data_IF_657865982196
#
_entry.id   IF_657865982196
#
_cell.length_a   1.000
_cell.length_b   1.000
_cell.length_c   1.000
_cell.angle_alpha   90.00
_cell.angle_beta   90.00
_cell.angle_gamma   90.00
#
_symmetry.space_group_name_H-M   'P 1'
#
loop_
_entity.id
_entity.type
_entity.pdbx_description
1 polymer ?
#
# COMPACT_ATOMS: atom_id res chain seq x y z
N UNK A 1 -3.29 -10.04 -21.88
CA UNK A 1 -4.33 -9.20 -21.57
C UNK A 1 -5.04 -11.41 -21.25
N UNK A 2 -4.72 -12.24 -21.84
CA UNK A 2 -5.51 -13.34 -21.46
C UNK A 2 -4.53 -13.81 -20.13
N UNK A 3 -3.58 -13.48 -20.00
CA UNK A 3 -3.01 -14.00 -19.19
C UNK A 3 -3.04 -13.53 -17.72
N UNK A 4 -3.70 -12.22 -18.19
CA UNK A 4 -3.52 -11.54 -16.86
C UNK A 4 -5.18 -11.51 -16.55
N UNK A 5 -6.39 -12.47 -16.58
CA UNK A 5 -7.45 -12.47 -16.65
C UNK A 5 -7.91 -13.36 -15.52
N UNK A 6 -8.37 -13.23 -14.34
CA UNK A 6 -8.63 -14.28 -13.07
C UNK A 6 -9.32 -15.27 -13.94
N UNK A 7 -8.76 -16.35 -13.41
CA UNK A 7 -9.50 -18.01 -13.35
C UNK A 7 -10.83 -17.55 -12.11
N UNK A 8 -12.32 -17.83 -13.09
CA UNK A 8 -12.90 -17.79 -11.81
C UNK A 8 -12.93 -18.28 -10.49
N UNK A 9 -12.04 -19.15 -10.69
CA UNK A 9 -11.81 -19.69 -9.13
C UNK A 9 -10.83 -19.72 -8.04
N UNK A 10 -10.34 -18.51 -7.83
CA UNK A 10 -9.39 -18.39 -7.12
C UNK A 10 -9.45 -17.90 -5.67
N UNK A 11 -9.38 -19.04 -4.77
CA UNK A 11 -10.00 -19.53 -3.47
C UNK A 11 -9.44 -18.01 -2.45
N UNK A 12 -10.73 -17.59 -2.19
CA UNK A 12 -10.62 -16.41 -1.04
C UNK A 12 -9.59 -17.02 0.01
N UNK A 13 -9.22 -18.49 0.27
CA UNK A 13 -8.29 -18.93 1.46
C UNK A 13 -6.78 -18.44 1.41
N UNK A 14 -6.28 -18.83 0.04
CA UNK A 14 -5.33 -18.92 -0.32
C UNK A 14 -4.33 -17.11 -0.45
N UNK A 15 -5.72 -15.98 -0.67
CA UNK A 15 -5.29 -14.35 -0.44
C UNK A 15 -5.33 -14.26 1.03
N UNK A 16 -5.98 -14.95 2.19
CA UNK A 16 -5.85 -14.30 3.74
C UNK A 16 -4.36 -15.16 4.23
N UNK A 17 -3.93 -16.21 3.19
CA UNK A 17 -2.94 -16.61 4.20
C UNK A 17 -1.68 -16.34 3.71
N UNK A 18 -1.91 -15.60 2.01
CA UNK A 18 -0.93 -14.87 1.54
C UNK A 18 -1.00 -13.23 2.41
N UNK A 19 -2.00 -12.60 2.85
CA UNK A 19 -2.32 -11.65 3.30
C UNK A 19 -1.69 -11.55 4.94
N UNK A 20 -2.17 -12.75 5.46
CA UNK A 20 -1.17 -12.95 6.90
C UNK A 20 0.26 -13.17 6.46
N UNK A 21 0.74 -13.79 5.71
CA UNK A 21 2.08 -14.02 5.49
C UNK A 21 2.67 -12.31 5.26
N UNK A 22 2.57 -11.80 4.50
CA UNK A 22 2.75 -10.36 4.02
C UNK A 22 2.47 -9.27 5.74
N UNK A 23 1.46 -9.70 6.34
CA UNK A 23 1.31 -9.03 7.66
C UNK A 23 2.44 -9.11 8.62
N UNK A 24 3.22 -10.44 8.46
CA UNK A 24 4.19 -10.78 9.16
C UNK A 24 5.41 -10.23 8.96
N UNK A 25 5.62 -10.29 7.32
CA UNK A 25 6.96 -9.74 6.88
C UNK A 25 6.94 -8.31 7.05
N UNK A 26 5.63 -7.65 7.16
CA UNK A 26 5.70 -6.07 7.84
C UNK A 26 6.18 -6.09 8.47
N UNK A 27 5.69 -6.61 9.94
CA UNK A 27 5.88 -6.59 11.12
C UNK A 27 7.33 -6.54 11.52
N UNK A 28 7.77 -7.58 11.03
CA UNK A 28 9.23 -7.72 10.62
C UNK A 28 10.35 -7.19 10.20
N UNK A 29 10.10 -6.02 9.00
CA UNK A 29 10.37 -4.68 8.19
C UNK A 29 10.36 -3.48 9.20
N UNK A 30 8.83 -3.88 10.42
CA UNK A 30 8.94 -2.30 10.59
C UNK A 30 9.59 -2.44 12.04
N UNK A 31 10.07 -3.52 12.94
CA UNK A 31 10.32 -3.83 14.17
C UNK A 31 11.79 -3.25 14.02
N UNK A 32 12.65 -3.17 13.46
CA UNK A 32 14.31 -2.70 12.96
C UNK A 32 14.07 -1.64 13.31
N UNK A 33 13.07 -0.64 12.62
CA UNK A 33 12.70 0.62 12.43
C UNK A 33 11.98 0.89 14.09
N UNK A 34 10.91 0.26 14.70
CA UNK A 34 10.30 0.52 15.66
C UNK A 34 10.91 1.14 17.11
N UNK A 35 12.30 1.18 17.36
CA UNK A 35 12.83 1.24 18.61
C UNK A 35 12.30 0.50 19.56
N UNK A 36 12.03 -0.71 19.47
CA UNK A 36 11.36 -1.73 20.69
C UNK A 36 9.98 -1.54 20.62
N UNK A 37 9.36 -0.56 20.00
CA UNK A 37 7.75 -0.69 20.35
C UNK A 37 6.84 -1.55 19.56
N UNK A 38 6.01 -2.78 20.49
CA UNK A 38 5.47 -3.51 20.18
C UNK A 38 4.54 -3.33 18.87
N UNK A 39 4.44 -4.01 17.70
CA UNK A 39 3.68 -3.65 16.49
C UNK A 39 2.29 -4.66 16.49
N UNK A 40 1.77 -3.48 16.29
CA UNK A 40 0.13 -4.70 15.72
C UNK A 40 0.04 -3.90 14.15
N UNK A 41 -0.23 -5.26 13.74
CA UNK A 41 -1.34 -4.67 12.29
C UNK A 41 -2.47 -5.52 12.14
N UNK A 42 -3.52 -4.79 11.34
CA UNK A 42 -4.35 -5.28 10.90
C UNK A 42 -5.21 -5.44 9.65
N UNK A 43 -5.29 -6.56 9.22
CA UNK A 43 -5.36 -7.12 7.99
C UNK A 43 -6.66 -7.24 7.51
N UNK A 44 -7.07 -6.38 6.83
CA UNK A 44 -8.90 -6.13 6.40
C UNK A 44 -9.23 -7.08 5.26
N UNK A 45 -9.44 -8.50 5.63
CA UNK A 45 -9.69 -9.54 5.19
C UNK A 45 -11.23 -9.29 4.35
N UNK A 46 -12.01 -8.84 5.43
CA UNK A 46 -13.40 -8.97 4.64
C UNK A 46 -13.45 -7.94 3.08
N UNK A 47 -12.99 -6.98 3.04
CA UNK A 47 -12.41 -6.28 1.85
C UNK A 47 -11.97 -7.27 0.38
N UNK A 48 -11.50 -8.34 0.94
CA UNK A 48 -10.72 -9.57 -0.47
C UNK A 48 -12.50 -10.17 -1.01
N UNK A 49 -13.69 -10.07 -0.36
CA UNK A 49 -14.67 -10.73 -0.90
C UNK A 49 -15.45 -9.67 -1.91
N UNK A 50 -14.74 -8.32 -1.97
CA UNK A 50 -15.74 -7.45 -2.94
C UNK A 50 -14.47 -6.54 -3.51
N UNK A 51 -13.16 -7.15 -3.48
CA UNK A 51 -12.37 -6.76 -4.78
C UNK A 51 -12.96 -7.35 -6.14
N UNK A 52 -13.07 -6.70 -7.26
CA UNK A 52 -13.26 -6.94 -8.51
C UNK A 52 -11.63 -7.15 -9.23
N UNK A 53 -10.56 -7.53 -8.48
CA UNK A 53 -9.48 -7.56 -9.04
C UNK A 53 -9.25 -7.37 -10.51
N UNK A 54 -8.47 -6.48 -10.62
CA UNK A 54 -8.25 -6.33 -12.27
C UNK A 54 -6.51 -6.83 -12.85
N UNK A 55 -6.61 -7.51 -11.86
CA UNK A 55 -5.00 -8.30 -11.92
C UNK A 55 -5.09 -10.02 -11.19
N UNK A 56 -4.52 -10.67 -12.02
CA UNK A 56 -4.45 -11.77 -11.72
C UNK A 56 -3.28 -12.22 -10.54
N UNK A 57 -2.99 -11.92 -9.28
CA UNK A 57 -2.35 -12.82 -8.37
C UNK A 57 -1.15 -13.19 -8.28
N UNK A 58 -0.98 -13.90 -9.31
CA UNK A 58 0.14 -14.71 -9.96
C UNK A 58 1.13 -13.09 -9.86
N UNK A 59 0.62 -12.49 -10.71
CA UNK A 59 2.01 -11.34 -11.02
C UNK A 59 2.36 -10.49 -10.01
N UNK A 60 1.73 -10.35 -8.94
CA UNK A 60 1.95 -9.75 -7.59
C UNK A 60 2.74 -10.56 -6.53
N UNK A 61 2.02 -11.86 -6.57
CA UNK A 61 2.47 -12.51 -4.96
C UNK A 61 4.10 -12.62 -5.28
N UNK A 62 4.67 -12.71 -6.31
CA UNK A 62 6.32 -12.62 -6.57
C UNK A 62 6.77 -11.28 -5.87
N UNK A 63 6.45 -10.05 -5.78
CA UNK A 63 6.80 -8.92 -5.17
C UNK A 63 6.75 -8.95 -4.10
N UNK A 64 6.01 -9.72 -3.14
CA UNK A 64 5.47 -9.64 -1.77
C UNK A 64 6.80 -10.61 -1.15
N UNK A 65 7.05 -11.36 -1.95
CA UNK A 65 7.93 -12.31 -1.05
C UNK A 65 9.23 -12.21 -0.90
N UNK A 66 9.75 -10.89 -0.82
CA UNK A 66 10.98 -10.58 -0.45
C UNK A 66 11.84 -10.69 0.55
N UNK A 67 11.31 -11.21 1.82
CA UNK A 67 11.53 -11.48 3.18
C UNK A 67 11.64 -13.27 2.86
N UNK A 68 11.43 -14.00 2.08
CA UNK A 68 11.83 -15.98 1.65
C UNK A 68 13.06 -15.76 1.50
N UNK A 69 13.93 -17.02 1.86
CA UNK A 69 14.92 -17.46 1.63
C UNK A 69 14.40 -18.40 0.29
N UNK A 70 15.97 -18.49 -0.47
CA UNK A 70 16.01 -18.80 -1.47
C UNK A 70 15.28 -20.66 -1.75
N UNK A 71 15.57 -20.94 -0.50
CA UNK A 71 14.91 -22.29 -0.35
C UNK A 71 13.30 -22.60 -0.64
N UNK A 72 13.09 -21.19 0.07
CA UNK A 72 11.39 -21.10 0.33
C UNK A 72 10.63 -20.97 -0.67
N UNK A 73 11.71 -19.86 -1.66
CA UNK A 73 11.03 -19.52 -3.03
C UNK A 73 11.10 -20.76 -3.92
N UNK A 74 12.19 -21.41 -4.49
CA UNK A 74 11.48 -22.62 -5.06
C UNK A 74 10.78 -23.78 -4.45
N UNK A 75 10.79 -23.97 -3.18
CA UNK A 75 9.51 -24.59 -2.97
C UNK A 75 8.28 -24.22 -3.19
N UNK A 76 8.00 -22.76 -3.43
CA UNK A 76 6.86 -22.25 -3.76
C UNK A 76 6.85 -22.70 -4.80
N UNK A 77 7.49 -22.11 -6.03
CA UNK A 77 7.84 -22.58 -7.55
C UNK A 77 7.55 -24.23 -7.84
N UNK A 78 8.09 -24.84 -7.34
CA UNK A 78 8.16 -26.09 -7.46
C UNK A 78 5.97 -26.51 -7.05
N UNK A 79 5.32 -25.96 -5.91
CA UNK A 79 4.11 -25.87 -5.95
C UNK A 79 3.49 -25.70 -6.84
N UNK A 80 3.62 -24.25 -7.48
CA UNK A 80 3.44 -23.65 -8.46
C UNK A 80 3.26 -24.41 -9.90
N UNK A 81 4.26 -25.47 -9.90
CA UNK A 81 4.35 -26.06 -11.43
C UNK A 81 3.89 -27.67 -10.93
N UNK A 82 2.82 -27.82 -9.93
CA UNK A 82 2.12 -29.05 -9.89
C UNK A 82 0.65 -28.76 -10.88
N UNK A 83 0.79 -30.10 -11.94
CA UNK A 83 -0.50 -29.87 -13.00
C UNK A 83 -1.57 -30.02 -12.54
N UNK A 84 -1.85 -31.20 -11.29
CA UNK A 84 -3.39 -31.18 -10.76
C UNK A 84 -3.73 -29.61 -9.89
N UNK A 85 -4.48 -29.36 -10.22
CA UNK A 85 -5.39 -28.09 -9.89
C UNK A 85 -5.50 -28.34 -8.06
N UNK A 86 -5.82 -29.29 -7.83
CA UNK A 86 -6.44 -29.27 -5.64
C UNK A 86 -4.97 -29.66 -5.33
N UNK A 87 -4.30 -30.47 -5.74
CA UNK A 87 -2.84 -30.69 -5.05
C UNK A 87 -2.16 -29.51 -5.30
N UNK A 88 -2.11 -28.86 -6.54
CA UNK A 88 -1.07 -27.30 -6.02
C UNK A 88 -1.36 -26.92 -4.99
N UNK A 89 -2.98 -26.11 -5.16
CA UNK A 89 -3.75 -25.75 -3.79
C UNK A 89 -3.49 -25.98 -2.88
N UNK A 90 -3.34 -27.27 -2.28
CA UNK A 90 -2.69 -27.44 -0.83
C UNK A 90 -1.69 -27.32 -0.72
N UNK A 91 -0.65 -27.94 -1.35
CA UNK A 91 0.45 -27.42 -1.66
C UNK A 91 0.87 -26.17 -1.66
N UNK A 92 0.35 -25.39 -2.28
CA UNK A 92 0.74 -23.75 -1.81
C UNK A 92 -0.19 -23.26 -0.41
N UNK A 93 -0.88 -23.67 0.25
CA UNK A 93 -1.37 -23.30 1.16
C UNK A 93 -0.92 -23.82 2.52
N UNK A 94 -0.39 -25.32 2.72
CA UNK A 94 0.75 -25.84 3.11
C UNK A 94 2.18 -24.72 3.57
N UNK A 95 2.46 -24.41 2.26
CA UNK A 95 3.35 -23.74 1.66
C UNK A 95 3.68 -22.28 2.79
N UNK A 96 2.29 -21.59 2.90
CA UNK A 96 2.36 -20.41 3.25
C UNK A 96 1.85 -20.18 5.08
N UNK A 97 1.45 -21.48 5.54
CA UNK A 97 1.46 -21.44 6.61
C UNK A 97 2.60 -21.97 7.21
N UNK A 98 3.27 -22.53 6.73
CA UNK A 98 4.73 -23.06 7.03
C UNK A 98 5.23 -21.75 7.16
N UNK A 99 5.72 -20.87 6.37
CA UNK A 99 5.94 -19.40 5.76
C UNK A 99 5.55 -18.57 6.99
N UNK A 100 4.75 -18.77 7.62
CA UNK A 100 3.84 -18.11 8.32
C UNK A 100 3.86 -18.36 9.85
N UNK A 101 4.00 -19.22 9.92
CA UNK A 101 4.41 -19.74 11.13
C UNK A 101 6.02 -19.29 11.46
N UNK A 102 7.07 -19.45 10.54
CA UNK A 102 8.48 -19.45 10.58
C UNK A 102 8.73 -17.15 11.03
N UNK A 103 7.60 -17.10 10.24
CA UNK A 103 7.68 -15.74 10.24
C UNK A 103 7.32 -15.24 11.43
N UNK A 104 6.38 -15.33 12.36
CA UNK A 104 5.76 -15.16 13.81
C UNK A 104 6.83 -15.73 14.46
N UNK A 105 7.58 -16.45 14.57
CA UNK A 105 8.50 -16.86 15.31
C UNK A 105 10.03 -16.37 15.39
N UNK A 106 9.65 -15.48 14.07
CA UNK A 106 11.25 -14.37 13.97
C UNK A 106 11.72 -13.47 15.22
N UNK A 107 12.38 -13.50 15.75
CA UNK A 107 13.42 -12.82 17.24
C UNK A 107 12.43 -11.19 17.33
N UNK A 108 12.65 -10.71 15.73
CA UNK A 108 11.92 -9.10 15.51
C UNK A 108 10.66 -9.32 15.87
N UNK A 109 9.52 -10.54 16.03
CA UNK A 109 8.30 -10.22 16.23
C UNK A 109 7.72 -11.14 17.57
N UNK A 110 8.51 -11.36 18.61
CA UNK A 110 8.01 -11.68 19.50
C UNK A 110 7.15 -10.58 20.44
N UNK A 111 6.98 -9.53 20.02
CA UNK A 111 5.90 -8.48 20.64
C UNK A 111 5.60 -8.21 19.81
N UNK A 112 5.46 -8.60 18.64
CA UNK A 112 4.48 -8.11 17.38
C UNK A 112 3.30 -8.83 17.52
N UNK A 113 2.34 -8.51 16.64
CA UNK A 113 0.93 -8.95 16.45
C UNK A 113 0.18 -8.81 15.34
N UNK A 114 -0.36 -9.72 14.70
CA UNK A 114 -1.02 -9.90 12.74
C UNK A 114 -2.89 -10.01 13.46
N UNK A 115 -3.27 -9.01 13.39
CA UNK A 115 -4.81 -9.60 13.59
C UNK A 115 -5.72 -9.68 12.13
N UNK A 116 -6.80 -10.59 12.09
CA UNK A 116 -7.82 -9.92 11.18
C UNK A 116 -8.14 -8.54 12.51
N UNK A 117 -9.22 -7.17 10.76
CA UNK A 117 -9.28 -6.70 11.13
C UNK A 117 -10.89 -6.40 12.27
N UNK A 118 -11.02 -6.27 12.86
CA UNK A 118 -12.48 -6.37 13.66
C UNK A 118 -13.10 -5.02 13.55
N UNK A 119 -13.61 -4.17 12.52
CA UNK A 119 -13.92 -3.21 12.03
C UNK A 119 -15.27 -2.44 13.51
N UNK A 120 -15.88 -3.38 13.94
CA UNK A 120 -16.78 -2.85 14.67
C UNK A 120 -15.85 -2.09 16.34
N UNK A 121 -14.64 -2.91 16.32
CA UNK A 121 -13.86 -2.52 17.39
C UNK A 121 -13.34 -1.40 17.05
N UNK A 122 -12.84 -1.42 15.66
CA UNK A 122 -12.05 -0.29 14.81
C UNK A 122 -13.09 1.22 15.25
N UNK A 123 -14.48 0.78 14.69
CA UNK A 123 -15.19 1.77 15.04
C UNK A 123 -15.42 2.60 16.65
N UNK A 124 -15.09 1.45 17.28
CA UNK A 124 -15.18 2.07 18.91
C UNK A 124 -13.92 2.72 18.76
N UNK A 125 -12.83 2.37 18.44
CA UNK A 125 -11.54 3.67 18.77
C UNK A 125 -11.80 4.40 18.18
N UNK A 126 -12.37 4.68 17.10
CA UNK A 126 -12.95 5.98 16.51
C UNK A 126 -13.41 6.92 17.03
N UNK A 127 -14.81 6.38 17.62
CA UNK A 127 -15.62 7.10 18.49
C UNK A 127 -15.08 7.88 19.67
N UNK A 128 -14.22 7.07 20.16
CA UNK A 128 -13.35 7.32 21.14
C UNK A 128 -12.54 8.33 20.80
N UNK A 129 -11.80 8.33 19.75
CA UNK A 129 -10.45 9.34 19.61
C UNK A 129 -10.86 10.54 19.34
N UNK A 130 -9.88 11.33 20.23
CA UNK A 130 -10.03 13.24 19.69
C UNK A 130 -9.73 13.83 18.65
N UNK A 131 -9.01 12.73 17.86
CA UNK A 131 -9.09 13.24 16.47
C UNK A 131 -8.24 11.47 15.46
N UNK A 132 -9.20 11.73 14.42
CA UNK A 132 -8.34 10.64 13.72
C UNK A 132 -7.86 11.01 12.15
N UNK A 133 -6.50 10.85 11.99
CA UNK A 133 -6.18 10.54 10.63
C UNK A 133 -6.10 9.62 9.69
N UNK A 134 -6.82 9.35 8.48
CA UNK A 134 -6.42 8.28 7.63
C UNK A 134 -5.74 8.71 6.91
N UNK A 135 -4.60 8.05 6.22
CA UNK A 135 -3.95 8.12 5.18
C UNK A 135 -3.80 6.56 4.17
N UNK A 136 -4.50 7.18 2.93
CA UNK A 136 -5.36 6.10 2.47
C UNK A 136 -4.31 5.68 0.85
N UNK A 137 -4.11 4.06 0.16
CA UNK A 137 -3.90 4.41 -1.41
C UNK A 137 -4.08 2.86 -1.22
N UNK A 138 -5.39 2.67 -0.99
CA UNK A 138 -5.84 1.11 -1.54
C UNK A 138 -7.51 0.82 -1.44
N UNK A 139 -7.75 0.33 -1.92
CA UNK A 139 -9.68 0.04 -1.98
C UNK A 139 -10.34 0.66 -1.09
N UNK A 140 -11.17 1.54 -1.87
CA UNK A 140 -11.91 2.51 -1.04
C UNK A 140 -13.12 1.67 -0.12
N UNK A 141 -13.00 -0.07 -0.25
CA UNK A 141 -13.96 -0.27 0.40
C UNK A 141 -14.13 0.13 1.71
N UNK A 142 -13.37 -0.06 2.42
CA UNK A 142 -12.90 0.57 3.71
C UNK A 142 -13.84 1.46 4.60
N UNK A 143 -13.13 2.50 3.42
CA UNK A 143 -13.80 3.73 3.80
C UNK A 143 -15.82 3.90 3.45
N UNK A 144 -15.83 3.06 2.41
CA UNK A 144 -17.11 2.48 2.05
C UNK A 144 -18.09 2.14 3.78
N UNK A 145 -17.19 1.22 4.33
CA UNK A 145 -17.58 0.23 5.37
C UNK A 145 -17.67 1.45 6.94
N UNK A 146 -16.32 2.72 7.12
CA UNK A 146 -16.28 3.72 7.88
C UNK A 146 -17.60 4.63 7.90
N UNK A 147 -18.20 4.48 6.57
CA UNK A 147 -19.10 5.84 6.09
C UNK A 147 -20.60 5.17 6.65
N UNK A 148 -20.91 3.81 6.33
CA UNK A 148 -21.97 3.10 6.73
C UNK A 148 -21.90 2.39 8.51
N UNK A 149 -21.01 2.67 8.95
CA UNK A 149 -20.97 2.50 9.87
C UNK A 149 -21.18 3.67 11.24
N UNK A 150 -21.44 4.87 10.29
CA UNK A 150 -21.27 6.45 10.56
C UNK A 150 -20.67 7.03 11.58
N UNK A 151 -19.06 6.77 11.63
CA UNK A 151 -17.58 6.86 12.15
C UNK A 151 -16.91 8.21 11.40
N UNK A 152 -17.57 8.10 9.68
CA UNK A 152 -16.93 9.06 9.11
C UNK A 152 -16.38 10.44 9.71
N UNK A 153 -17.43 10.86 9.84
CA UNK A 153 -17.08 12.05 10.46
C UNK A 153 -16.37 13.20 11.54
N UNK A 154 -15.56 11.57 12.54
CA UNK A 154 -14.20 11.67 12.68
C UNK A 154 -13.27 11.91 12.02
N UNK A 155 -12.93 11.30 10.98
CA UNK A 155 -12.27 11.30 10.28
C UNK A 155 -11.66 12.26 9.59
N UNK A 156 -10.09 12.87 9.40
CA UNK A 156 -9.45 12.99 8.05
C UNK A 156 -9.00 12.67 7.25
N UNK A 157 -9.62 12.17 5.74
CA UNK A 157 -9.27 11.25 5.41
C UNK A 157 -8.26 11.93 3.81
N UNK A 158 -7.27 11.33 3.75
CA UNK A 158 -5.97 11.89 3.00
C UNK A 158 -5.93 10.81 2.18
N UNK A 159 -6.07 10.64 1.01
CA UNK A 159 -6.10 9.59 0.19
C UNK A 159 -4.87 10.06 -1.34
N UNK A 160 -4.14 8.80 -1.72
CA UNK A 160 -3.79 8.79 -3.15
C UNK A 160 -4.22 7.65 -4.18
N UNK A 161 -5.40 8.41 -4.63
CA UNK A 161 -6.23 8.10 -5.48
C UNK A 161 -6.63 9.17 -6.83
N UNK A 162 -7.06 8.35 -8.21
CA UNK A 162 -7.62 9.17 -9.00
C UNK A 162 -6.79 9.56 -9.96
N UNK A 163 -7.36 10.22 -11.01
CA UNK A 163 -6.20 10.77 -12.23
C UNK A 163 -6.54 11.45 -13.10
N UNK A 164 -6.04 12.68 -13.26
CA UNK A 164 -6.55 13.59 -14.21
C UNK A 164 -6.94 12.84 -15.89
N UNK A 165 -6.18 12.24 -15.65
CA UNK A 165 -6.08 11.60 -17.42
C UNK A 165 -5.69 10.45 -17.29
N UNK A 166 -6.44 9.23 -18.04
CA UNK A 166 -6.01 7.47 -18.12
C UNK A 166 -5.08 7.19 -19.03
N UNK A 167 -4.64 8.05 -19.86
CA UNK A 167 -3.60 7.93 -21.31
C UNK A 167 -2.04 6.78 -20.38
N UNK A 168 -2.16 7.12 -19.46
CA UNK A 168 -0.80 6.36 -18.70
C UNK A 168 -1.63 5.54 -17.58
N UNK A 169 -2.49 4.79 -17.69
CA UNK A 169 -3.27 3.92 -16.53
C UNK A 169 -3.46 2.53 -17.68
N UNK A 170 -3.25 1.29 -16.88
CA UNK A 170 -3.16 0.22 -17.50
C UNK A 170 -4.90 -0.35 -17.23
N UNK A 171 -5.32 0.29 -16.58
CA UNK A 171 -6.36 0.02 -16.08
C UNK A 171 -7.86 0.98 -16.97
N UNK A 172 -8.61 0.75 -17.20
CA UNK A 172 -10.14 1.77 -17.09
C UNK A 172 -10.37 2.31 -16.59
N UNK A 173 -9.88 2.41 -15.04
CA UNK A 173 -10.12 3.54 -13.98
C UNK A 173 -8.60 3.40 -13.32
N UNK A 174 -8.33 4.81 -12.38
CA UNK A 174 -7.29 4.69 -11.79
C UNK A 174 -7.09 3.22 -11.07
N UNK A 175 -5.93 2.73 -10.69
CA UNK A 175 -5.84 1.25 -10.12
C UNK A 175 -6.28 0.82 -8.81
N UNK A 176 -6.38 2.11 -7.58
CA UNK A 176 -7.23 2.30 -6.55
C UNK A 176 -8.50 2.03 -6.48
N UNK A 177 -9.10 2.64 -7.43
CA UNK A 177 -10.69 2.83 -8.08
C UNK A 177 -10.77 1.31 -8.71
N UNK A 178 -9.95 0.81 -9.52
CA UNK A 178 -10.40 -0.51 -10.19
C UNK A 178 -10.40 -1.91 -9.44
N UNK A 179 -9.98 -1.51 -8.11
CA UNK A 179 -9.89 -2.80 -7.30
C UNK A 179 -11.23 -3.01 -6.95
N UNK A 180 -12.32 -1.69 -6.58
CA UNK A 180 -13.50 -1.42 -6.43
C UNK A 180 -14.49 -0.57 -6.90
N UNK A 181 -14.81 -0.41 -8.20
CA UNK A 181 -15.37 0.74 -8.58
C UNK A 181 -16.90 1.41 -7.74
N UNK A 182 -17.19 0.45 -7.27
CA UNK A 182 -18.88 0.67 -6.58
C UNK A 182 -18.50 1.15 -5.42
N UNK A 183 -17.77 0.73 -4.49
CA UNK A 183 -16.81 1.44 -3.22
C UNK A 183 -16.38 2.71 -3.81
N UNK A 184 -15.85 3.10 -4.78
CA UNK A 184 -15.25 4.38 -5.27
C UNK A 184 -16.21 5.68 -5.65
N UNK A 185 -17.45 4.80 -6.36
CA UNK A 185 -18.78 6.00 -6.50
C UNK A 185 -18.99 6.15 -5.17
N UNK A 186 -19.49 5.51 -4.34
CA UNK A 186 -19.66 5.38 -3.14
C UNK A 186 -19.26 6.91 -2.32
N UNK A 187 -17.73 6.30 -1.97
CA UNK A 187 -16.89 7.15 -1.22
C UNK A 187 -16.90 8.19 -1.58
N UNK A 188 -16.97 8.50 -2.68
CA UNK A 188 -16.63 9.50 -3.90
C UNK A 188 -18.54 10.49 -3.80
N UNK A 189 -19.08 10.02 -3.83
CA UNK A 189 -20.90 10.70 -3.79
C UNK A 189 -21.04 10.64 -1.90
N UNK A 190 -20.11 10.08 -0.92
CA UNK A 190 -20.13 11.01 0.39
C UNK A 190 -19.30 11.30 0.95
N UNK A 191 -18.22 12.13 0.20
CA UNK A 191 -16.62 12.66 0.77
C UNK A 191 -17.39 13.74 1.56
N UNK A 192 -18.43 14.19 1.99
CA UNK A 192 -18.56 15.43 2.68
C UNK A 192 -19.17 14.36 3.96
N UNK A 193 -19.03 13.24 4.05
CA UNK A 193 -19.68 12.84 5.47
C UNK A 193 -18.19 12.47 6.34
N UNK A 194 -17.03 13.03 5.56
CA UNK A 194 -15.87 12.85 6.36
C UNK A 194 -15.25 14.17 7.14
N UNK A 195 -14.97 14.42 8.00
CA UNK A 195 -14.77 16.12 8.47
C UNK A 195 -13.41 16.42 7.85
N UNK A 196 -12.62 15.84 7.08
CA UNK A 196 -12.05 16.25 5.78
C UNK A 196 -11.96 15.27 4.59
N UNK A 197 -12.06 15.33 3.31
CA UNK A 197 -11.88 14.65 2.47
C UNK A 197 -10.85 15.05 1.39
N UNK A 198 -9.76 14.84 1.44
CA UNK A 198 -8.53 14.99 0.47
C UNK A 198 -7.59 14.05 -0.50
N UNK A 199 -7.53 14.59 -1.92
CA UNK A 199 -6.85 12.83 -2.62
C UNK A 199 -5.70 13.93 -3.12
N UNK A 200 -4.89 12.92 -3.49
CA UNK A 200 -3.27 13.43 -4.39
C UNK A 200 -3.59 12.60 -5.63
N UNK A 201 -4.08 12.94 -6.86
CA UNK A 201 -4.19 12.60 -8.11
C UNK A 201 -2.77 11.56 -8.39
N UNK A 202 -2.72 11.02 -9.35
CA UNK A 202 -1.53 9.93 -9.64
C UNK A 202 -0.47 10.81 -9.96
N UNK A 203 -1.24 11.71 -11.09
CA UNK A 203 0.35 12.38 -11.75
C UNK A 203 1.07 13.54 -10.99
N UNK A 204 0.38 13.97 -9.70
CA UNK A 204 0.95 14.63 -8.17
C UNK A 204 2.02 13.75 -7.58
N UNK A 205 1.38 12.62 -7.60
CA UNK A 205 2.00 11.65 -6.63
C UNK A 205 3.32 11.33 -7.27
N UNK A 206 3.35 11.19 -9.05
CA UNK A 206 4.20 10.50 -9.37
C UNK A 206 5.21 11.71 -9.85
N UNK A 207 5.05 12.90 -9.53
CA UNK A 207 5.94 13.80 -9.61
C UNK A 207 6.96 13.57 -9.15
N UNK A 208 6.59 13.27 -7.96
CA UNK A 208 8.13 13.48 -6.66
C UNK A 208 8.83 12.07 -6.48
N UNK A 209 9.87 12.23 -6.50
CA UNK A 209 10.69 11.10 -7.23
C UNK A 209 11.75 11.09 -5.83
N UNK A 210 12.24 9.67 -5.56
CA UNK A 210 13.14 9.48 -3.86
C UNK A 210 14.16 9.02 -4.50
N UNK A 211 15.38 9.35 -4.02
CA UNK A 211 16.43 8.57 -4.18
C UNK A 211 16.91 8.02 -3.00
N UNK A 212 17.83 6.67 -3.00
CA UNK A 212 17.50 5.50 -2.39
C UNK A 212 19.22 5.66 -1.48
N UNK A 213 19.97 6.58 -2.05
CA UNK A 213 21.81 6.77 -1.53
C UNK A 213 21.48 5.65 -0.07
N UNK A 214 22.61 4.73 0.35
CA UNK A 214 22.52 4.47 1.58
C UNK A 214 21.48 4.53 2.57
N UNK A 215 20.59 3.39 1.80
CA UNK A 215 19.04 3.19 2.73
C UNK A 215 19.19 1.80 3.09
N UNK A 216 20.98 0.74 2.84
CA UNK A 216 21.08 -0.50 3.01
C UNK A 216 21.82 -0.95 4.61
N UNK A 217 22.16 0.34 4.82
CA UNK A 217 23.49 0.53 6.44
C UNK A 217 22.00 0.46 7.51
N UNK A 218 20.86 1.11 7.48
CA UNK A 218 20.09 0.75 8.86
C UNK A 218 18.73 0.41 8.64
N UNK A 219 18.67 0.19 7.15
CA UNK A 219 17.21 -0.21 6.60
C UNK A 219 17.35 -1.82 5.74
N UNK A 220 17.88 -2.17 5.58
CA UNK A 220 18.27 -3.91 5.10
C UNK A 220 16.89 -4.56 4.61
N UNK A 221 16.17 -4.87 5.23
CA UNK A 221 14.72 -5.61 5.29
C UNK A 221 13.41 -4.76 4.20
N UNK A 222 13.81 -3.26 4.90
CA UNK A 222 12.75 -2.41 3.73
C UNK A 222 13.37 -1.97 2.15
N UNK A 223 14.75 -1.80 2.69
CA UNK A 223 15.56 -2.08 1.11
C UNK A 223 14.90 -3.44 0.25
N UNK A 224 14.71 -4.42 0.69
CA UNK A 224 14.24 -6.17 -0.17
C UNK A 224 12.95 -5.27 -0.59
N UNK A 225 12.21 -4.66 0.06
CA UNK A 225 11.06 -4.33 -0.04
C UNK A 225 11.02 -3.22 -1.45
N UNK A 226 11.69 -2.36 -1.59
CA UNK A 226 11.61 -1.93 -2.09
C UNK A 226 12.37 -2.35 -3.95
N UNK A 227 13.10 -3.23 -3.45
CA UNK A 227 13.69 -4.43 -4.73
C UNK A 227 12.60 -4.56 -5.51
N UNK A 228 11.75 -5.53 -4.38
CA UNK A 228 10.25 -6.24 -5.14
C UNK A 228 9.41 -5.33 -5.79
N UNK A 229 9.19 -4.09 -5.10
CA UNK A 229 7.57 -3.56 -5.37
C UNK A 229 8.34 -2.51 -6.59
N UNK A 230 9.16 -1.91 -6.31
CA UNK A 230 9.61 -0.50 -6.64
C UNK A 230 10.68 -0.50 -7.85
N UNK A 231 11.09 -1.42 -8.23
CA UNK A 231 12.42 -1.89 -8.86
C UNK A 231 11.96 -3.42 -9.71
N UNK A 232 10.98 -3.77 -9.31
CA UNK A 232 10.79 -5.46 -10.10
C UNK A 232 11.64 -6.68 -9.91
N UNK A 233 12.70 -6.58 -8.71
CA UNK A 233 13.27 -7.51 -8.54
C UNK A 233 12.32 -8.54 -8.06
N UNK A 234 12.60 -9.76 -9.08
CA UNK A 234 12.20 -10.86 -8.26
C UNK A 234 12.45 -11.37 -6.54
N UNK A 235 11.56 -13.02 -6.46
CA UNK A 235 12.27 -12.46 -5.01
C UNK A 235 13.16 -13.74 -4.96
N UNK A 236 13.64 -14.15 -5.90
CA UNK A 236 14.52 -15.43 -5.89
C UNK A 236 16.45 -14.44 -6.61
N UNK A 237 16.31 -13.19 -6.99
CA UNK A 237 17.20 -12.36 -7.18
C UNK A 237 17.22 -12.03 -6.04
N UNK A 238 16.20 -11.45 -5.49
CA UNK A 238 16.74 -10.36 -3.60
C UNK A 238 17.14 -11.71 -2.92
N UNK A 239 16.59 -12.95 -3.07
CA UNK A 239 17.03 -14.23 -1.88
C UNK A 239 19.05 -14.43 -1.99
N UNK A 240 18.91 -14.53 -3.49
CA UNK A 240 20.21 -14.62 -4.07
C UNK A 240 21.47 -13.85 -3.57
N UNK A 241 20.79 -12.41 -3.50
CA UNK A 241 21.74 -11.27 -3.29
C UNK A 241 21.98 -10.97 -4.62
N UNK A 242 21.59 -10.91 -5.60
CA UNK A 242 22.07 -10.78 -7.70
C UNK A 242 21.64 -9.38 -7.04
N UNK A 243 20.36 -8.50 -6.45
CA UNK A 243 20.37 -7.23 -6.56
C UNK A 243 20.51 -6.51 -4.94
N UNK A 244 20.98 -5.71 -5.67
CA UNK A 244 21.42 -4.41 -4.64
C UNK A 244 20.81 -3.03 -4.77
N UNK A 245 20.17 -2.21 -4.10
CA UNK A 245 19.96 -1.34 -3.76
C UNK A 245 20.79 -0.05 -4.40
N UNK A 246 22.28 -0.23 -4.61
CA UNK A 246 23.42 0.60 -4.85
C UNK A 246 23.81 0.13 -6.41
N UNK A 247 23.34 -0.72 -6.99
CA UNK A 247 23.93 -0.85 -8.17
C UNK A 247 24.03 -0.05 -9.05
N UNK A 248 24.21 0.11 -10.05
CA UNK A 248 24.57 1.71 -10.96
C UNK A 248 23.58 1.02 -11.98
N UNK A 249 22.45 1.08 -11.80
CA UNK A 249 21.30 0.60 -12.29
C UNK A 249 20.21 1.31 -11.67
N UNK A 250 20.33 1.92 -10.23
CA UNK A 250 19.39 2.31 -9.69
C UNK A 250 19.82 3.56 -9.31
N UNK A 251 20.70 4.60 -9.79
CA UNK A 251 20.69 6.09 -9.54
C UNK A 251 19.43 6.33 -9.90
N UNK A 252 18.47 5.62 -10.67
CA UNK A 252 17.32 6.47 -10.59
C UNK A 252 16.00 6.14 -9.86
N UNK A 253 15.96 7.51 -9.02
CA UNK A 253 14.40 8.04 -8.73
C UNK A 253 13.45 7.37 -8.90
N UNK A 254 13.02 6.90 -8.26
CA UNK A 254 11.75 6.21 -7.91
C UNK A 254 10.49 7.38 -7.35
N UNK A 255 9.34 6.76 -8.04
CA UNK A 255 7.70 7.15 -7.93
C UNK A 255 7.57 6.12 -6.39
N UNK A 256 7.74 7.27 -5.57
CA UNK A 256 6.46 6.51 -4.30
C UNK A 256 4.98 7.31 -3.70
N UNK A 257 4.08 7.19 -4.40
CA UNK A 257 3.36 7.96 -4.33
C UNK A 257 2.13 8.25 -3.07
N UNK A 258 2.47 6.63 -2.47
CA UNK A 258 1.50 7.05 -1.08
C UNK A 258 2.37 7.68 -0.34
N UNK A 259 3.75 7.60 -0.28
CA UNK A 259 4.77 7.98 0.62
C UNK A 259 4.79 9.46 -0.05
N UNK A 260 4.84 10.21 -0.54
CA UNK A 260 4.33 11.49 -1.38
C UNK A 260 2.84 12.37 -0.86
N UNK A 261 1.82 11.82 -1.21
CA UNK A 261 0.80 11.95 0.09
C UNK A 261 0.92 12.13 1.18
N UNK A 262 1.55 11.17 2.24
CA UNK A 262 1.91 10.93 3.16
C UNK A 262 2.70 12.39 3.55
N UNK A 263 3.83 12.63 3.04
CA UNK A 263 4.46 14.07 3.46
C UNK A 263 4.08 15.13 2.83
N UNK A 264 3.34 15.27 1.74
CA UNK A 264 1.77 16.52 1.65
C UNK A 264 1.47 17.08 2.87
N UNK A 265 0.53 15.95 3.62
CA UNK A 265 -0.31 16.33 4.79
C UNK A 265 0.65 16.34 6.15
N UNK A 266 1.70 15.73 6.49
CA UNK A 266 2.40 15.66 7.19
C UNK A 266 3.32 16.94 7.50
N UNK A 267 4.30 17.39 6.44
CA UNK A 267 5.19 18.11 5.59
C UNK A 267 4.86 19.28 4.44
N UNK A 268 3.78 19.60 4.80
CA UNK A 268 3.67 20.10 3.59
C UNK A 268 4.67 21.40 3.02
N UNK A 269 5.70 21.96 4.02
CA UNK A 269 6.69 22.59 3.87
C UNK A 269 7.94 21.75 2.95
N UNK A 270 8.24 20.47 3.00
CA UNK A 270 8.80 19.62 1.76
C UNK A 270 8.42 19.50 0.29
N UNK A 271 7.01 19.60 0.31
CA UNK A 271 6.32 19.79 -0.91
C UNK A 271 5.67 20.78 -0.88
N UNK A 272 5.73 21.76 -1.82
CA UNK A 272 4.36 23.12 -2.37
C UNK A 272 3.67 22.31 -2.95
N UNK A 273 2.48 22.28 -2.75
CA UNK A 273 1.15 22.39 -3.53
C UNK A 273 0.50 23.17 -3.38
N UNK A 274 -0.79 23.47 -4.46
CA UNK A 274 -1.69 23.96 -4.63
C UNK A 274 -3.01 23.46 -4.45
N UNK A 275 -4.29 23.62 -3.65
CA UNK A 275 -5.04 23.51 -3.14
C UNK A 275 -6.31 23.69 -4.44
N UNK A 276 -7.00 22.80 -5.62
CA UNK A 276 -7.74 22.73 -6.12
C UNK A 276 -8.85 21.83 -5.94
N UNK A 277 -9.85 22.14 -6.81
CA UNK A 277 -11.59 21.19 -6.27
C UNK A 277 -11.83 20.73 -7.44
N UNK A 278 -11.97 19.26 -7.35
CA UNK A 278 -12.17 18.29 -8.54
C UNK A 278 -13.34 18.04 -8.43
N UNK A 279 -14.28 17.37 -9.12
CA UNK A 279 -15.38 16.04 -9.34
C UNK A 279 -14.76 15.39 -10.39
N UNK A 280 -15.57 14.20 -10.36
CA UNK A 280 -15.06 13.02 -10.48
C UNK A 280 -16.40 12.62 -11.75
N UNK A 281 -15.79 12.60 -12.68
CA UNK A 281 -16.56 11.74 -13.97
C UNK A 281 -17.90 10.12 -13.81
N UNK A 282 -18.26 10.03 -14.74
CA UNK A 282 -19.64 9.33 -14.70
C UNK A 282 -18.22 7.85 -14.98
N UNK A 283 -18.79 6.94 -14.28
CA UNK A 283 -18.19 5.61 -14.60
C UNK A 283 -18.09 4.89 -16.33
N UNK A 284 -18.96 5.62 -16.67
CA UNK A 284 -18.90 5.60 -18.46
C UNK A 284 -17.64 6.13 -19.03
N UNK A 285 -16.64 7.33 -18.14
CA UNK A 285 -15.73 8.33 -18.49
C UNK A 285 -14.52 7.96 -18.15
N UNK A 286 -14.70 6.65 -16.72
CA UNK A 286 -13.25 6.09 -16.22
C UNK A 286 -13.08 6.69 -15.07
N UNK A 287 -14.09 7.46 -14.32
CA UNK A 287 -14.11 8.01 -12.79
C UNK A 287 -12.92 8.76 -13.06
N UNK A 288 -12.33 9.48 -13.94
CA UNK A 288 -11.37 10.95 -13.66
C UNK A 288 -11.84 11.91 -13.22
N UNK A 289 -10.65 12.70 -12.75
CA UNK A 289 -10.81 14.59 -12.00
C UNK A 289 -11.15 15.35 -13.86
N UNK A 290 -12.08 15.95 -13.44
CA UNK A 290 -12.32 17.36 -13.86
C UNK A 290 -12.47 18.60 -13.01
N UNK A 291 -11.42 19.32 -13.23
CA UNK A 291 -11.39 20.50 -12.21
C UNK A 291 -12.93 21.28 -12.14
N UNK A 292 -13.33 21.60 -10.84
CA UNK A 292 -14.22 22.05 -10.54
C UNK A 292 -13.67 23.44 -9.47
N UNK A 293 -15.18 24.05 -9.20
CA UNK A 293 -15.22 25.14 -8.83
C UNK A 293 -15.21 25.19 -7.05
N UNK A 294 -15.68 24.07 -7.46
CA UNK A 294 -16.36 23.16 -5.17
C UNK A 294 -16.27 21.64 -5.79
N UNK A 295 -15.86 20.57 -4.86
CA UNK A 295 -15.97 19.40 -4.95
C UNK A 295 -15.08 18.74 -3.89
N UNK A 296 -14.52 17.91 -4.16
CA UNK A 296 -13.25 17.22 -3.39
C UNK A 296 -11.90 18.03 -3.79
N UNK A 297 -11.29 18.31 -2.82
CA UNK A 297 -10.17 18.96 -2.27
C UNK A 297 -9.04 18.25 -3.00
N UNK A 298 -7.95 18.82 -3.78
CA UNK A 298 -6.70 17.78 -4.49
C UNK A 298 -5.92 18.94 -3.97
N UNK A 299 -4.91 18.14 -4.10
CA UNK A 299 -3.26 18.94 -3.71
C UNK A 299 -3.05 18.92 -5.75
N UNK A 300 -1.93 19.79 -5.73
CA UNK A 300 -1.53 19.74 -7.11
C UNK A 300 0.25 19.99 -7.08
N UNK A 301 1.12 19.77 -7.22
CA UNK A 301 2.29 20.52 -7.03
C UNK A 301 2.08 21.95 -8.03
N UNK A 302 3.46 22.34 -7.20
CA UNK A 302 3.28 24.27 -7.84
C UNK A 302 3.92 24.51 -8.82
N UNK A 303 5.29 23.73 -8.56
CA UNK A 303 6.67 23.63 -9.21
C UNK A 303 5.74 22.08 -10.63
N UNK A 304 6.39 22.75 -11.64
CA UNK A 304 5.99 21.80 -12.91
C UNK A 304 7.12 20.29 -13.28
N UNK A 305 8.10 20.43 -12.71
CA UNK A 305 9.27 19.46 -12.58
C UNK A 305 9.24 18.48 -11.33
N UNK A 306 9.68 17.55 -11.62
CA UNK A 306 9.86 16.12 -10.72
C UNK A 306 10.71 17.12 -9.20
N UNK A 307 10.29 16.63 -8.24
CA UNK A 307 11.28 17.45 -6.84
C UNK A 307 11.60 16.02 -6.65
N UNK A 308 13.10 16.05 -6.25
CA UNK A 308 13.94 14.89 -6.15
C UNK A 308 14.29 14.81 -4.20
N UNK A 309 14.09 14.05 -3.82
CA UNK A 309 14.21 13.87 -2.44
C UNK A 309 15.02 12.61 -1.88
N UNK A 310 16.27 12.68 -0.51
CA UNK A 310 16.72 11.82 -0.39
C UNK A 310 15.72 10.72 0.71
N UNK A 311 15.57 9.23 0.66
CA UNK A 311 14.68 8.66 1.02
C UNK A 311 14.87 8.96 2.75
N UNK A 312 16.35 8.81 3.27
CA UNK A 312 16.79 8.94 4.22
C UNK A 312 16.85 9.91 5.40
N UNK A 313 16.80 10.75 4.56
CA UNK A 313 16.64 12.54 5.21
C UNK A 313 15.33 12.37 5.64
N UNK A 314 14.18 11.65 4.74
CA UNK A 314 12.55 11.98 4.77
C UNK A 314 12.23 11.29 6.10
N UNK A 315 13.21 10.09 6.25
CA UNK A 315 13.07 9.36 7.30
C UNK A 315 12.95 9.89 8.29
N UNK A 316 14.44 10.72 8.62
CA UNK A 316 14.74 11.14 9.88
C UNK A 316 14.12 12.46 10.05
N UNK A 317 13.38 13.06 9.26
CA UNK A 317 12.57 14.33 8.92
C UNK A 317 11.58 14.24 9.97
N UNK A 318 10.71 12.53 9.34
CA UNK A 318 9.66 12.53 9.92
C UNK A 318 9.88 11.93 11.41
N UNK A 319 10.58 11.15 11.98
CA UNK A 319 10.91 10.54 12.71
C UNK A 319 11.05 11.60 14.16
N UNK A 320 11.58 12.85 13.29
CA UNK A 320 11.75 13.96 14.55
C UNK A 320 10.50 14.69 14.71
N UNK A 321 9.49 14.19 14.37
CA UNK A 321 8.11 15.10 14.37
C UNK A 321 7.48 14.35 15.60
N UNK A 322 7.88 15.30 16.76
CA UNK A 322 7.40 15.02 18.02
C UNK A 322 5.73 15.72 18.55
N UNK A 323 5.52 16.58 17.81
CA UNK A 323 4.03 16.94 18.08
C UNK A 323 2.89 15.72 17.38
N UNK A 324 3.07 15.02 16.60
CA UNK A 324 2.61 13.60 16.02
C UNK A 324 3.07 12.44 16.86
N UNK A 325 2.28 12.53 18.09
CA UNK A 325 1.73 11.21 18.74
C UNK A 325 1.14 10.28 17.73
N UNK A 326 0.41 11.30 16.38
CA UNK A 326 0.55 10.45 15.69
C UNK A 326 1.32 9.09 15.09
N UNK A 327 1.13 7.93 15.81
CA UNK A 327 2.24 7.02 15.68
C UNK A 327 3.36 7.26 14.54
N UNK A 328 4.63 7.60 14.87
CA UNK A 328 5.42 7.67 14.15
C UNK A 328 6.80 6.46 14.25
N UNK A 329 6.66 5.72 15.82
CA UNK A 329 6.64 4.30 15.46
C UNK A 329 5.47 3.84 14.23
N UNK A 330 4.94 4.17 14.15
CA UNK A 330 4.19 3.90 12.55
C UNK A 330 4.37 4.64 11.26
N UNK A 331 5.19 5.80 10.85
CA UNK A 331 5.36 6.18 10.19
C UNK A 331 6.72 5.20 9.38
N UNK A 332 7.47 4.35 9.95
CA UNK A 332 8.12 3.36 9.41
C UNK A 332 7.34 2.51 9.68
N UNK A 333 6.06 1.99 10.47
CA UNK A 333 4.82 1.59 10.05
C UNK A 333 3.94 1.94 8.60
N UNK A 334 4.53 2.58 8.04
CA UNK A 334 3.92 3.14 7.07
C UNK A 334 3.97 2.53 5.43
N UNK A 335 5.53 2.35 5.85
CA UNK A 335 6.02 1.35 4.39
C UNK A 335 5.12 0.49 3.97
N UNK A 336 4.33 -0.19 4.63
CA UNK A 336 3.26 -1.35 4.38
C UNK A 336 2.26 -1.29 3.58
N UNK A 337 1.36 -0.13 3.64
CA UNK A 337 -0.01 -0.67 2.66
C UNK A 337 0.60 -0.38 0.93
N UNK A 338 0.57 -1.34 0.13
CA UNK A 338 -0.30 -1.90 -0.39
C UNK A 338 -1.23 -0.60 -1.21
N UNK A 339 -0.95 0.47 -1.89
CA UNK A 339 -0.53 -0.16 -2.99
C UNK A 339 -0.04 1.38 -4.51
N UNK A 340 1.18 0.81 -4.76
CA UNK A 340 2.29 1.61 -5.80
C UNK A 340 2.59 1.14 -6.83
N UNK A 341 2.50 0.98 -7.96
CA UNK A 341 2.73 0.88 -9.27
C UNK A 341 3.45 -0.40 -9.91
N UNK A 342 2.96 -1.27 -11.02
CA UNK A 342 3.48 -1.21 -12.12
C UNK A 342 2.71 -0.51 -13.12
N UNK A 343 3.13 0.58 -13.56
CA UNK A 343 3.51 1.25 -14.78
C UNK A 343 2.00 3.23 -14.58
#
# INVERSE_FOLDING_TARGET
>A
LEKTLQPEYEVPESSKLHALLAGWDQATCMAQASAGDPIQIYLDLESLKTLTSPIHLRLHRQDELFLRNEKEIKEFEDAMSIPNPAHRIQHIQDWYRACTSRAERRPENQHNAVYALDIDCLCDWIKKAKEVRLFGGASLDFLRRLILKGVAHKIRCHLQVGTYNLSSNLFPYQFNIALNPDAAEYVFGHYEDFKEFTVVASQTAQSVKYRLLSLESNFSLFGKRIMGYNMGKTPLEIAKGEATLDSKSFQHKLGMPDLTMIIIHLRPDLIKCRIKFVGISDRSDGMIYKRKRSGVKSYEMKEKSSLDMDLPDIFAVLAAERRTRVAFARFERYCSGLLGRFI
#
